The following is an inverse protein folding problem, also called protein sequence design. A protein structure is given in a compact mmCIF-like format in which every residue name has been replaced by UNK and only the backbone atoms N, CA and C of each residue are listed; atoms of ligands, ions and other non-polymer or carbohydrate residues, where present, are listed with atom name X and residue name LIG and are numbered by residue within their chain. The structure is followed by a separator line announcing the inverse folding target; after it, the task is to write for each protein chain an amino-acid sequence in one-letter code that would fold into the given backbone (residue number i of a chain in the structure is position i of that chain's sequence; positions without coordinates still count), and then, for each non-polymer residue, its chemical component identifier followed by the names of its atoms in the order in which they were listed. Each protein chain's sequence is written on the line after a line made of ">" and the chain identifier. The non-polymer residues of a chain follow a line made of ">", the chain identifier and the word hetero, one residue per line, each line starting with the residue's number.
data_IF_996504497609
#
_entry.id   IF_996504497609
#
_cell.length_a   1.000
_cell.length_b   1.000
_cell.length_c   1.000
_cell.angle_alpha   90.00
_cell.angle_beta   90.00
_cell.angle_gamma   90.00
#
_symmetry.space_group_name_H-M   'P 1'
#
loop_
_entity.id
_entity.type
_entity.pdbx_description
1 polymer ?
#
# COMPACT_ATOMS: atom_id res chain seq x y z
N UNK A 1 0.76 17.85 19.41
CA UNK A 1 0.80 16.89 19.36
C UNK A 1 0.51 16.28 17.78
N UNK A 2 1.44 17.12 17.18
CA UNK A 2 0.76 17.04 15.61
C UNK A 2 0.87 15.26 15.06
N UNK A 3 -0.53 14.90 14.53
CA UNK A 3 -0.36 13.14 14.35
C UNK A 3 1.28 13.33 12.83
N UNK A 4 1.68 12.15 12.86
CA UNK A 4 2.44 11.82 11.99
C UNK A 4 1.44 11.85 10.39
N UNK A 5 1.81 13.01 10.19
CA UNK A 5 1.65 13.34 8.19
C UNK A 5 1.95 11.75 7.63
N UNK A 6 0.84 11.23 7.34
CA UNK A 6 1.23 10.08 6.51
C UNK A 6 1.21 10.05 4.89
N UNK A 7 2.14 10.60 3.95
CA UNK A 7 1.76 11.38 2.82
C UNK A 7 1.53 10.18 1.94
N UNK A 8 1.82 8.87 1.99
CA UNK A 8 1.97 7.60 1.00
C UNK A 8 1.01 6.71 1.92
N UNK A 9 0.08 5.91 1.15
CA UNK A 9 -1.09 5.49 1.37
C UNK A 9 -0.83 4.05 -0.28
N UNK A 10 -0.45 2.77 0.09
CA UNK A 10 -0.53 2.60 -1.26
C UNK A 10 -1.63 0.96 -0.96
N UNK A 11 -2.61 0.95 -1.80
CA UNK A 11 -3.57 -0.11 -1.89
C UNK A 11 -3.52 -1.47 -2.94
N UNK A 12 -3.57 -2.20 -2.46
CA UNK A 12 -3.01 -3.49 -2.99
C UNK A 12 -4.53 -3.64 -3.73
N UNK A 13 -5.48 -3.85 -4.93
CA UNK A 13 -6.63 -4.07 -5.12
C UNK A 13 -6.73 -5.58 -5.84
N UNK A 14 -7.80 -6.18 -5.43
CA UNK A 14 -7.82 -7.65 -6.25
C UNK A 14 -7.37 -9.04 -6.53
N UNK A 15 -6.37 -8.41 -4.87
CA UNK A 15 -5.41 -10.00 -4.65
C UNK A 15 -6.44 -10.85 -4.20
N UNK A 16 -6.07 -12.21 -5.20
CA UNK A 16 -6.29 -13.57 -4.72
C UNK A 16 -5.34 -14.11 -3.51
N UNK A 17 -5.55 -13.96 -2.17
CA UNK A 17 -4.98 -14.66 -0.80
C UNK A 17 -4.12 -16.36 -1.51
N UNK A 18 -4.56 -16.68 -2.64
CA UNK A 18 -4.35 -18.19 -2.97
C UNK A 18 -3.27 -18.34 -4.05
N UNK A 19 -3.73 -17.32 -4.80
CA UNK A 19 -2.55 -17.01 -6.44
C UNK A 19 -1.47 -16.47 -6.22
N UNK A 20 -1.67 -15.24 -5.88
CA UNK A 20 -1.13 -13.71 -5.39
C UNK A 20 -0.08 -13.50 -4.22
N UNK A 21 -0.48 -14.66 -3.15
CA UNK A 21 0.57 -14.53 -1.84
C UNK A 21 1.85 -14.41 -2.45
N UNK A 22 2.80 -15.02 -3.00
CA UNK A 22 4.21 -15.03 -2.94
C UNK A 22 4.52 -13.73 -3.43
N UNK A 23 3.96 -12.70 -4.58
CA UNK A 23 3.97 -11.51 -5.23
C UNK A 23 3.30 -10.73 -4.12
N UNK A 24 2.31 -10.92 -3.22
CA UNK A 24 2.50 -9.93 -2.52
C UNK A 24 3.26 -9.64 -0.92
N UNK A 25 3.34 -11.41 -0.43
CA UNK A 25 4.69 -11.31 0.62
C UNK A 25 5.79 -10.53 -0.22
N UNK A 26 6.45 -10.75 -0.82
CA UNK A 26 7.45 -10.08 -1.57
C UNK A 26 7.61 -8.85 -1.42
N UNK A 27 6.46 -8.11 -2.04
CA UNK A 27 5.95 -6.91 -2.52
C UNK A 27 6.05 -5.88 -0.89
N UNK A 28 5.17 -5.84 -0.27
CA UNK A 28 5.12 -5.92 1.51
C UNK A 28 6.23 -6.13 2.16
N UNK A 29 7.21 -6.86 2.14
CA UNK A 29 8.49 -7.64 2.65
C UNK A 29 9.28 -6.07 1.84
N UNK A 30 9.46 -5.44 0.52
CA UNK A 30 9.88 -4.75 0.34
C UNK A 30 9.54 -2.99 0.97
N UNK A 31 8.47 -2.92 0.42
CA UNK A 31 7.05 -1.68 1.45
C UNK A 31 7.69 -1.66 2.69
N UNK A 32 7.81 -2.55 3.46
CA UNK A 32 7.81 -2.62 4.99
C UNK A 32 9.17 -2.58 5.41
N UNK A 33 9.95 -2.95 4.52
CA UNK A 33 11.65 -1.97 4.82
C UNK A 33 12.01 -1.31 4.65
N UNK A 34 11.38 -0.75 3.43
CA UNK A 34 11.60 0.96 2.81
C UNK A 34 11.84 1.99 3.80
N UNK A 35 12.43 2.99 3.67
CA UNK A 35 12.71 4.05 4.31
C UNK A 35 11.88 5.16 5.04
N UNK A 36 10.55 4.77 3.74
CA UNK A 36 9.03 5.30 4.00
C UNK A 36 8.76 5.01 5.07
N UNK A 37 8.12 3.32 5.80
CA UNK A 37 7.67 2.70 6.31
C UNK A 37 8.42 3.25 8.03
N UNK A 38 9.99 3.39 7.98
CA UNK A 38 10.48 3.73 8.96
C UNK A 38 10.28 4.88 9.62
N UNK A 39 10.42 6.02 8.45
CA UNK A 39 9.74 7.12 8.70
C UNK A 39 8.76 7.12 9.21
N UNK A 40 7.22 6.61 9.26
CA UNK A 40 6.52 6.30 9.45
C UNK A 40 4.99 7.30 8.28
N UNK A 41 5.65 7.14 7.17
CA UNK A 41 4.80 7.74 6.40
C UNK A 41 4.46 6.98 5.32
N UNK A 42 4.19 5.80 5.82
CA UNK A 42 3.61 4.99 4.46
C UNK A 42 2.07 3.96 5.45
N UNK A 43 1.79 3.74 4.57
CA UNK A 43 0.20 3.08 4.76
C UNK A 43 -0.14 1.99 3.90
N UNK A 44 -0.29 1.10 4.23
CA UNK A 44 -1.01 -0.04 3.03
C UNK A 44 -2.13 -0.91 3.71
N UNK A 45 -2.81 -0.90 2.44
CA UNK A 45 -4.00 -1.30 2.64
C UNK A 45 -4.31 -2.59 1.19
N UNK A 46 -4.63 -3.85 1.62
CA UNK A 46 -4.82 -4.60 0.73
C UNK A 46 -6.19 -4.99 0.84
N UNK A 47 -6.64 -4.75 -0.83
CA UNK A 47 -8.34 -4.91 -1.00
C UNK A 47 -8.25 -6.28 -1.70
N UNK A 48 -8.90 -7.29 -0.73
CA UNK A 48 -9.36 -8.63 -1.62
C UNK A 48 -10.15 -8.38 -3.26
N UNK A 49 -9.85 -10.04 -3.68
CA UNK A 49 -11.40 -9.94 -4.62
C UNK A 49 -12.20 -10.54 -3.84
N UNK A 50 -12.99 -10.77 -2.46
CA UNK A 50 -13.73 -10.95 -1.95
C UNK A 50 -14.03 -9.63 -1.14
N UNK A 51 -13.78 -8.09 -1.97
CA UNK A 51 -14.30 -6.98 -1.54
C UNK A 51 -13.69 -6.77 0.22
N UNK A 52 -12.58 -7.36 1.26
CA UNK A 52 -12.35 -7.56 1.92
C UNK A 52 -11.19 -6.46 2.34
N UNK A 53 -11.19 -5.54 2.79
CA UNK A 53 -9.92 -4.16 2.94
C UNK A 53 -9.52 -4.64 4.24
N UNK A 54 -8.22 -4.70 4.01
CA UNK A 54 -7.12 -4.88 5.46
C UNK A 54 -6.30 -3.67 5.25
N UNK A 55 -6.25 -3.18 6.70
CA UNK A 55 -5.14 -2.46 7.12
C UNK A 55 -4.38 -3.32 7.54
N UNK A 56 -2.69 -3.11 7.14
CA UNK A 56 -1.32 -3.89 7.84
C UNK A 56 -0.73 -2.46 8.63
N UNK A 57 -0.11 -2.92 9.78
CA UNK A 57 0.48 -2.02 10.58
C UNK A 57 1.90 -1.97 10.40
N UNK A 58 2.68 -1.08 10.44
CA UNK A 58 4.14 -0.89 9.72
C UNK A 58 5.01 -1.41 10.61
N UNK A 59 5.19 -2.53 11.97
CA UNK A 59 5.91 -2.66 12.62
C UNK A 59 5.71 -4.30 12.59
N UNK A 60 4.76 -4.73 11.36
CA UNK A 60 4.54 -6.19 10.91
C UNK A 60 5.61 -6.46 10.64
N UNK A 61 5.97 -7.92 11.13
CA UNK A 61 7.42 -8.52 10.25
C UNK A 61 6.19 -9.62 9.36
N UNK A 62 6.64 -9.85 8.27
CA UNK A 62 5.91 -10.73 7.19
C UNK A 62 7.16 -11.80 6.91
N UNK A 63 6.55 -13.15 7.51
CA UNK A 63 6.85 -14.38 7.80
C UNK A 63 6.46 -15.46 6.68
N UNK A 64 6.66 -16.77 6.62
CA UNK A 64 6.17 -17.37 5.44
C UNK A 64 5.41 -18.29 5.42
N UNK A 65 4.10 -17.79 6.29
CA UNK A 65 3.32 -18.48 6.90
C UNK A 65 1.88 -17.53 6.58
N UNK A 66 2.35 -16.25 5.97
CA UNK A 66 1.52 -14.94 6.18
C UNK A 66 0.27 -15.34 5.34
N UNK A 67 0.04 -15.84 4.19
CA UNK A 67 -0.92 -16.82 3.78
C UNK A 67 -2.01 -17.21 4.83
N UNK A 68 -1.83 -18.09 6.03
CA UNK A 68 -2.68 -18.81 7.04
C UNK A 68 -2.57 -17.14 7.84
N UNK A 69 -2.19 -16.20 7.82
CA UNK A 69 -2.27 -14.93 9.21
C UNK A 69 -3.36 -14.51 7.91
N UNK A 70 -3.16 -14.06 6.80
CA UNK A 70 -4.13 -13.03 6.33
C UNK A 70 -5.45 -14.11 5.99
N UNK A 71 -5.33 -15.35 6.02
CA UNK A 71 -6.74 -16.28 6.18
C UNK A 71 -7.13 -16.04 7.40
N UNK A 72 -6.92 -16.10 8.56
CA UNK A 72 -6.97 -15.99 9.69
C UNK A 72 -7.75 -14.17 10.28
N UNK A 73 -6.61 -13.27 9.88
CA UNK A 73 -6.65 -11.92 9.76
C UNK A 73 -8.65 -11.63 9.13
N UNK A 74 -9.14 -12.11 7.70
CA UNK A 74 -10.02 -12.17 7.21
C UNK A 74 -11.64 -13.16 7.96
N UNK A 75 -11.04 -14.06 8.67
CA UNK A 75 -12.32 -15.03 9.24
C UNK A 75 -12.25 -14.33 10.74
N UNK A 76 -11.38 -13.60 11.59
CA UNK A 76 -11.10 -13.29 12.92
C UNK A 76 -11.08 -12.14 13.04
N UNK A 77 -11.23 -10.94 11.55
CA UNK A 77 -11.28 -9.48 11.28
C UNK A 77 -9.89 -8.94 12.24
N UNK A 78 -9.16 -9.40 13.10
CA UNK A 78 -7.80 -8.50 13.42
C UNK A 78 -6.74 -9.59 14.02
N UNK A 79 -5.15 -9.36 13.69
CA UNK A 79 -4.89 -10.30 14.47
C UNK A 79 -3.45 -9.15 15.30
N UNK A 80 -3.33 -9.65 16.36
CA UNK A 80 -2.72 -9.25 17.36
C UNK A 80 -0.91 -9.59 17.89
N UNK A 81 -0.17 -8.76 17.83
CA UNK A 81 0.70 -9.21 18.65
C UNK A 81 0.65 -9.89 20.41
N UNK A 82 1.90 -10.26 20.84
CA UNK A 82 1.59 -11.02 21.94
C UNK A 82 1.78 -9.67 23.32
N UNK A 83 2.09 -8.45 23.15
CA UNK A 83 1.53 -7.37 23.90
C UNK A 83 0.34 -6.56 23.15
N UNK A 84 -0.63 -7.55 22.66
CA UNK A 84 -2.01 -6.75 22.37
C UNK A 84 -2.00 -5.45 21.35
N UNK A 85 -1.31 -5.42 20.51
CA UNK A 85 -0.93 -4.50 19.41
C UNK A 85 -1.48 -5.33 18.13
N UNK A 86 -2.47 -4.23 17.29
CA UNK A 86 -3.16 -4.53 16.50
C UNK A 86 -2.02 -4.38 15.32
N UNK A 87 -1.70 -5.92 14.35
CA UNK A 87 -0.50 -6.04 12.86
C UNK A 87 -1.48 -5.87 11.73
N UNK A 88 -2.75 -6.42 11.74
CA UNK A 88 -3.95 -6.72 11.09
C UNK A 88 -5.22 -6.36 11.18
N UNK A 89 -5.81 -5.51 10.74
CA UNK A 89 -7.20 -5.78 10.60
C UNK A 89 -8.15 -5.47 9.70
N UNK A 90 -9.29 -6.02 9.71
CA UNK A 90 -10.34 -6.15 8.51
C UNK A 90 -10.75 -4.13 8.84
N UNK A 91 -10.37 -3.57 8.40
CA UNK A 91 -11.74 -1.73 8.00
C UNK A 91 -12.65 -2.21 7.58
N UNK A 92 -13.55 -1.13 6.50
CA UNK A 92 -14.72 -0.80 6.20
C UNK A 92 -14.26 -0.84 5.21
N UNK A 93 -14.35 -0.98 3.77
CA UNK A 93 -14.28 -0.96 2.65
C UNK A 93 -14.68 0.23 1.92
N UNK A 94 -14.84 1.34 2.57
CA UNK A 94 -14.65 2.79 2.23
C UNK A 94 -13.31 3.44 2.11
N UNK A 95 -12.91 3.55 0.71
CA UNK A 95 -11.56 3.81 0.63
C UNK A 95 -11.56 5.45 0.60
N UNK A 96 -12.47 6.05 0.24
CA UNK A 96 -12.78 7.57 0.57
C UNK A 96 -12.73 7.74 2.19
N UNK A 97 -12.89 7.35 2.65
CA UNK A 97 -13.01 7.72 4.66
C UNK A 97 -12.09 7.16 4.93
N UNK A 98 -11.31 6.43 4.76
CA UNK A 98 -9.91 5.85 4.92
C UNK A 98 -8.81 6.58 4.75
N UNK A 99 -8.79 7.55 3.42
CA UNK A 99 -7.90 7.94 2.84
C UNK A 99 -7.60 9.87 3.81
N UNK A 100 -6.89 10.24 4.05
CA UNK A 100 -7.30 11.61 4.30
C UNK A 100 -7.85 12.57 3.37
N UNK A 101 -8.09 14.14 4.06
CA UNK A 101 -8.78 14.62 3.09
C UNK A 101 -7.48 15.13 1.95
N UNK A 102 -8.25 15.66 0.76
CA UNK A 102 -7.23 15.83 -0.34
C UNK A 102 -6.12 15.34 -0.67
N UNK A 103 -6.56 13.53 -0.60
CA UNK A 103 -6.05 12.55 -1.26
C UNK A 103 -6.12 12.65 -2.65
N UNK A 104 -4.73 12.46 -3.57
CA UNK A 104 -4.94 12.24 -4.56
C UNK A 104 -4.35 10.87 -5.13
N UNK A 105 -5.54 10.62 -5.72
CA UNK A 105 -5.49 9.21 -6.30
C UNK A 105 -4.68 8.66 -7.52
N UNK A 106 -3.70 8.02 -7.45
CA UNK A 106 -3.39 7.61 -8.64
C UNK A 106 -3.41 5.75 -8.85
N UNK A 107 -3.86 5.29 -10.28
CA UNK A 107 -3.82 4.12 -10.77
C UNK A 107 -2.67 4.27 -11.30
N UNK A 108 -1.91 3.29 -11.18
CA UNK A 108 -0.34 2.55 -11.55
C UNK A 108 -0.74 1.98 -13.14
N UNK A 109 -0.27 2.13 -13.82
CA UNK A 109 -0.78 1.30 -15.22
C UNK A 109 0.35 2.32 -16.33
N UNK A 110 0.57 1.29 -17.48
CA UNK A 110 1.80 1.78 -18.39
C UNK A 110 0.86 2.27 -19.56
N UNK A 111 -0.57 2.53 -19.64
CA UNK A 111 -1.21 3.03 -20.60
C UNK A 111 -1.42 4.69 -20.07
N UNK A 112 -0.94 5.04 -18.84
CA UNK A 112 -0.54 6.74 -18.42
C UNK A 112 0.04 7.37 -18.65
N UNK A 113 -0.04 8.89 -17.88
CA UNK A 113 0.76 9.57 -18.14
C UNK A 113 1.91 9.23 -17.24
N UNK A 114 3.29 9.79 -17.85
CA UNK A 114 4.67 8.97 -17.46
C UNK A 114 4.33 10.39 -15.79
N UNK A 115 4.81 9.57 -14.95
CA UNK A 115 5.67 10.26 -13.42
C UNK A 115 6.89 10.90 -13.58
N UNK A 116 6.43 12.18 -14.92
CA UNK A 116 7.75 13.42 -14.92
C UNK A 116 7.97 13.33 -13.76
N UNK A 117 9.37 13.48 -13.14
CA UNK A 117 9.59 13.84 -11.90
C UNK A 117 9.32 14.75 -11.24
N UNK A 118 8.45 14.36 -9.85
CA UNK A 118 8.68 15.31 -8.78
C UNK A 118 8.04 17.20 -8.89
N UNK A 119 7.83 17.55 -9.80
CA UNK A 119 7.33 18.83 -10.40
C UNK A 119 5.27 18.77 -9.56
N UNK A 120 4.89 17.78 -8.92
CA UNK A 120 3.81 17.41 -8.62
C UNK A 120 3.16 16.97 -7.51
N UNK A 121 4.79 17.05 -6.44
CA UNK A 121 4.33 16.16 -5.40
C UNK A 121 4.25 17.58 -4.09
N UNK A 122 3.32 17.72 -3.41
CA UNK A 122 3.73 19.08 -2.52
C UNK A 122 2.98 18.49 -1.24
N UNK A 123 4.52 19.21 -0.67
CA UNK A 123 4.50 18.26 1.09
C UNK A 123 3.02 18.58 1.70
N UNK A 124 2.38 19.23 1.83
CA UNK A 124 0.95 19.47 2.62
C UNK A 124 -0.19 18.54 1.91
N UNK A 125 -0.03 17.71 1.29
CA UNK A 125 -0.88 16.94 0.17
C UNK A 125 -0.35 15.52 0.51
N UNK A 126 -1.33 14.19 1.07
CA UNK A 126 -1.21 12.99 0.66
C UNK A 126 -1.54 12.14 -0.54
N UNK A 127 -1.03 11.14 -0.96
CA UNK A 127 -1.04 10.44 -2.11
C UNK A 127 -1.01 9.03 -1.51
N UNK A 128 -2.36 8.51 -2.77
CA UNK A 128 -2.71 7.39 -2.51
C UNK A 128 -2.25 6.31 -3.70
N UNK A 129 -1.79 5.63 -3.74
CA UNK A 129 -1.69 4.84 -5.16
C UNK A 129 -2.33 3.13 -4.78
N UNK A 130 -3.14 3.44 -6.15
CA UNK A 130 -3.66 1.63 -6.39
C UNK A 130 -2.90 0.91 -7.42
N UNK A 131 -2.45 -0.17 -6.70
CA UNK A 131 -2.40 -1.13 -7.51
C UNK A 131 -3.22 -2.36 -7.96
N UNK A 132 -3.48 -2.65 -9.60
CA UNK A 132 -4.21 -3.20 -9.78
C UNK A 132 -5.58 -3.06 -9.75
N UNK A 133 -5.95 -1.65 -9.62
CA UNK A 133 -7.46 -1.33 -9.66
C UNK A 133 -7.40 0.55 -10.94
N UNK A 134 -8.50 0.51 -11.40
CA UNK A 134 -8.64 2.10 -12.18
C UNK A 134 -9.33 2.90 -11.26
N UNK A 135 -9.04 3.43 -9.89
CA UNK A 135 -8.83 4.40 -9.58
C UNK A 135 -8.04 5.77 -9.53
N UNK A 136 -8.94 7.08 -10.16
CA UNK A 136 -8.29 7.95 -10.03
C UNK A 136 -7.62 8.54 -11.14
N UNK A 137 -5.83 9.31 -11.62
CA UNK A 137 -5.51 9.51 -12.53
C UNK A 137 -4.27 8.15 -12.49
N UNK A 138 -4.44 7.63 -14.00
CA UNK A 138 -3.45 6.71 -14.31
C UNK A 138 -2.37 7.27 -14.68
N UNK A 139 -1.46 7.12 -14.11
CA UNK A 139 0.13 7.64 -14.41
C UNK A 139 0.94 5.94 -14.09
N UNK A 140 1.85 6.62 -15.40
CA UNK A 140 2.95 5.66 -15.72
C UNK A 140 3.99 5.57 -14.57
N UNK A 141 4.06 4.56 -14.40
CA UNK A 141 5.69 4.35 -13.28
C UNK A 141 7.20 4.28 -14.47
N UNK A 142 6.67 3.35 -15.26
CA UNK A 142 7.75 3.01 -16.78
C UNK A 142 7.02 2.45 -17.64
N UNK A 143 7.75 2.61 -18.80
CA UNK A 143 7.05 2.47 -20.77
C UNK A 143 6.71 1.26 -20.23
N UNK A 144 6.99 0.07 -19.57
CA UNK A 144 6.72 -1.63 -20.03
C UNK A 144 6.20 -1.84 -18.30
N UNK A 145 5.12 -3.20 -19.03
CA UNK A 145 4.22 -4.02 -18.31
C UNK A 145 5.26 -4.14 -16.97
N UNK A 146 4.92 -3.96 -15.51
CA UNK A 146 5.90 -4.51 -14.40
C UNK A 146 4.67 -5.15 -13.52
N UNK A 147 5.58 -6.07 -12.78
CA UNK A 147 4.74 -6.81 -12.27
C UNK A 147 4.85 -5.70 -10.44
N UNK A 148 3.85 -6.24 -9.05
CA UNK A 148 3.76 -5.82 -8.32
C UNK A 148 4.82 -5.41 -7.70
N UNK A 149 5.96 -6.16 -7.45
CA UNK A 149 7.10 -5.67 -6.84
C UNK A 149 7.61 -4.77 -7.23
N UNK A 150 7.86 -4.75 -9.23
CA UNK A 150 8.43 -3.85 -9.68
C UNK A 150 7.81 -2.19 -9.12
N UNK A 151 6.71 -2.32 -9.58
CA UNK A 151 6.04 -0.85 -9.18
C UNK A 151 6.42 -0.69 -7.85
N UNK A 152 6.32 -1.41 -7.03
CA UNK A 152 6.69 -1.27 -5.43
C UNK A 152 8.47 -0.84 -5.23
N UNK A 153 8.92 -1.49 -5.79
CA UNK A 153 10.21 -0.81 -5.95
C UNK A 153 10.87 0.43 -6.17
N UNK A 154 10.35 0.73 -7.72
CA UNK A 154 10.26 1.93 -8.50
C UNK A 154 9.32 3.20 -7.83
N UNK A 155 8.63 3.26 -7.19
CA UNK A 155 7.55 3.84 -6.29
C UNK A 155 8.27 3.96 -5.36
N UNK A 156 8.59 3.44 -4.41
CA UNK A 156 9.46 3.60 -3.36
C UNK A 156 10.75 4.57 -3.38
N UNK A 157 11.62 4.29 -4.38
CA UNK A 157 12.54 5.27 -4.95
C UNK A 157 12.23 6.08 -5.29
N UNK A 158 11.08 6.86 -6.20
CA UNK A 158 10.42 7.96 -6.19
C UNK A 158 9.95 8.46 -5.26
N UNK A 159 9.22 7.97 -4.35
CA UNK A 159 8.66 8.75 -2.85
C UNK A 159 9.99 8.93 -1.98
N UNK A 160 10.55 8.10 -2.17
CA UNK A 160 11.91 8.46 -1.41
C UNK A 160 13.02 9.92 -1.54
N UNK A 161 13.09 9.72 -3.19
CA UNK A 161 13.92 10.99 -3.79
C UNK A 161 12.89 12.12 -3.32
N UNK A 162 11.82 12.50 -2.96
CA UNK A 162 10.99 13.65 -2.28
C UNK A 162 11.22 14.07 -1.06
N UNK A 163 11.26 12.72 -0.39
CA UNK A 163 11.67 13.15 0.94
C UNK A 163 13.13 13.52 1.36
N UNK A 164 13.67 13.67 0.77
CA UNK A 164 15.39 14.10 0.70
C UNK A 164 15.79 14.81 -0.15
#
# INVERSE_FOLDING_TARGET
>A
MTTPHVPFTFIFSNIDTSKDSDKLKISLKVLLTSYLNKSGNLKIYIKTTKNVLIDIDSHIEIEENFDEVLNYVITKFRVKDDCGRILMSVVKNDIDKLLEPNTFKYNLNVKGESFKEIENFKPDKTYAFFVNEEVGETRRVCDYELCCLGICTRMISLCENLIN
#
